data_IF_805641002315
#
_entry.id   IF_805641002315
#
_cell.length_a   1.000
_cell.length_b   1.000
_cell.length_c   1.000
_cell.angle_alpha   90.00
_cell.angle_beta   90.00
_cell.angle_gamma   90.00
#
_symmetry.space_group_name_H-M   'P 1'
#
loop_
_entity.id
_entity.type
_entity.pdbx_description
1 polymer ?
#
# COMPACT_ATOMS: atom_id res chain seq x y z
N UNK A 1 2.11 11.96 1.81
CA UNK A 1 1.51 10.99 2.08
C UNK A 1 1.39 9.94 0.29
N UNK A 2 1.37 10.68 -0.57
CA UNK A 2 1.03 10.40 -1.83
C UNK A 2 1.71 9.65 -2.68
N UNK A 3 3.22 9.04 -2.64
CA UNK A 3 3.82 8.63 -3.23
C UNK A 3 3.98 7.04 -2.35
N UNK A 4 3.72 7.42 -1.05
CA UNK A 4 3.67 5.87 -0.37
C UNK A 4 2.40 5.17 -0.51
N UNK A 5 1.43 5.82 -0.63
CA UNK A 5 0.14 4.91 -1.53
C UNK A 5 -0.07 5.26 -2.51
N UNK A 6 0.86 5.63 -3.31
CA UNK A 6 1.10 4.89 -4.75
C UNK A 6 2.19 3.72 -4.98
N UNK A 7 3.11 3.85 -4.26
CA UNK A 7 4.12 2.30 -3.92
C UNK A 7 2.90 0.88 -3.45
N UNK A 8 1.79 1.25 -2.97
CA UNK A 8 1.42 0.09 -1.71
C UNK A 8 0.42 -0.09 -2.61
N UNK A 9 -0.46 0.78 -3.29
CA UNK A 9 -1.76 0.08 -4.21
C UNK A 9 -1.89 -0.04 -5.73
N UNK A 10 -1.01 1.28 -6.04
CA UNK A 10 -0.33 1.59 -7.62
C UNK A 10 0.62 0.21 -8.30
N UNK A 11 1.47 0.73 -7.56
CA UNK A 11 2.42 -0.37 -8.50
C UNK A 11 2.31 -1.64 -8.82
N UNK A 12 1.95 -2.09 -6.68
CA UNK A 12 1.83 -4.17 -7.78
C UNK A 12 0.98 -4.09 -8.41
N UNK A 13 0.01 -3.38 -8.79
CA UNK A 13 -1.30 -3.75 -10.31
C UNK A 13 0.16 -3.42 -11.52
N UNK A 14 0.57 -2.47 -11.34
CA UNK A 14 1.37 -2.37 -12.59
C UNK A 14 2.20 -3.43 -13.19
N UNK A 15 3.02 -4.02 -11.80
CA UNK A 15 3.92 -4.78 -11.84
C UNK A 15 3.06 -6.23 -12.40
N UNK A 16 2.08 -6.62 -11.95
CA UNK A 16 1.03 -7.53 -12.12
C UNK A 16 1.38 -8.06 -13.65
N UNK A 17 0.57 -6.56 -14.24
CA UNK A 17 0.28 -6.69 -15.58
C UNK A 17 1.80 -6.58 -16.33
N UNK A 18 2.83 -6.05 -15.62
CA UNK A 18 3.90 -6.25 -16.85
C UNK A 18 5.46 -6.88 -16.07
N UNK A 19 5.48 -8.06 -16.06
CA UNK A 19 6.20 -8.80 -14.87
C UNK A 19 7.40 -8.46 -15.38
N UNK A 20 8.32 -8.25 -16.74
CA UNK A 20 8.94 -8.42 -17.40
C UNK A 20 9.99 -7.03 -17.14
N UNK A 21 9.25 -5.55 -16.34
CA UNK A 21 9.41 -4.84 -16.32
C UNK A 21 10.16 -4.40 -14.16
N UNK A 22 11.40 -4.47 -14.42
CA UNK A 22 12.12 -4.56 -13.30
C UNK A 22 11.58 -2.74 -12.76
N UNK A 23 10.63 -3.25 -11.51
CA UNK A 23 10.41 -1.73 -10.60
C UNK A 23 10.59 -2.06 -9.20
N UNK A 24 11.97 -0.45 -9.03
CA UNK A 24 12.73 -0.75 -8.01
C UNK A 24 12.15 0.62 -6.92
N UNK A 25 12.41 0.50 -5.61
CA UNK A 25 11.92 1.35 -4.54
C UNK A 25 13.19 1.15 -3.80
N UNK A 26 13.75 2.71 -3.69
CA UNK A 26 14.59 2.83 -2.89
C UNK A 26 14.24 4.28 -2.13
N UNK A 27 14.18 3.59 -0.84
CA UNK A 27 13.58 4.39 0.53
C UNK A 27 14.98 4.81 1.33
N UNK A 28 14.95 5.64 1.82
CA UNK A 28 16.09 6.68 3.38
C UNK A 28 14.67 7.28 4.24
N UNK A 29 15.92 7.78 4.74
CA UNK A 29 14.81 8.25 6.47
C UNK A 29 15.48 9.95 6.68
N UNK A 30 16.14 10.29 5.38
CA UNK A 30 15.96 11.67 5.12
C UNK A 30 14.82 12.44 4.45
N UNK A 31 14.23 13.29 5.12
CA UNK A 31 12.57 13.91 4.89
C UNK A 31 12.91 14.80 4.14
N UNK A 32 14.13 15.15 3.50
CA UNK A 32 14.28 16.56 2.82
C UNK A 32 14.94 15.77 1.23
N UNK A 33 15.17 14.46 0.60
CA UNK A 33 14.89 14.49 -0.37
C UNK A 33 13.29 14.38 -0.87
N UNK A 34 13.49 15.11 -1.95
CA UNK A 34 11.97 15.12 -2.76
C UNK A 34 11.20 13.58 -3.43
N UNK A 35 10.34 13.18 -3.19
CA UNK A 35 10.14 11.79 -3.32
C UNK A 35 9.81 11.95 -5.19
N UNK A 36 10.70 10.81 -6.05
CA UNK A 36 10.73 10.81 -7.12
C UNK A 36 10.70 10.03 -7.85
N UNK A 37 10.30 10.04 -8.65
CA UNK A 37 9.91 8.78 -9.65
C UNK A 37 10.72 8.83 -11.21
N UNK A 38 11.73 7.86 -11.50
CA UNK A 38 12.19 7.70 -12.72
C UNK A 38 11.38 7.38 -13.22
N UNK A 39 11.33 7.03 -14.62
CA UNK A 39 10.77 6.07 -15.93
C UNK A 39 12.15 6.26 -16.72
N UNK A 40 12.70 5.00 -17.21
CA UNK A 40 13.20 4.38 -18.61
C UNK A 40 12.69 4.66 -19.54
N UNK A 41 12.53 4.79 -20.61
CA UNK A 41 12.06 4.76 -21.64
C UNK A 41 13.30 4.88 -23.22
N UNK A 42 12.65 4.18 -23.95
CA UNK A 42 13.77 3.42 -25.02
C UNK A 42 13.14 5.04 -26.20
N UNK A 43 14.45 5.17 -26.83
CA UNK A 43 14.16 6.16 -27.98
C UNK A 43 13.59 5.91 -28.38
N UNK A 44 13.13 6.84 -29.68
CA UNK A 44 12.00 6.06 -31.20
C UNK A 44 13.24 6.11 -31.95
N UNK A 45 14.46 6.60 -32.14
CA UNK A 45 15.18 6.10 -32.78
C UNK A 45 16.49 5.39 -32.37
N UNK A 46 16.26 4.66 -31.39
CA UNK A 46 17.29 3.95 -30.37
C UNK A 46 17.19 2.57 -31.74
N UNK A 47 18.31 2.46 -32.72
CA UNK A 47 18.76 1.57 -33.77
C UNK A 47 19.52 0.11 -32.62
N UNK A 48 19.42 -0.41 -31.78
CA UNK A 48 19.95 -1.07 -31.38
C UNK A 48 19.40 -1.95 -30.56
N UNK A 49 18.83 -3.40 -30.25
CA UNK A 49 17.81 -4.18 -29.66
C UNK A 49 18.23 -3.78 -28.59
N UNK A 50 16.64 -4.64 -27.70
CA UNK A 50 16.75 -3.72 -26.06
C UNK A 50 17.84 -5.06 -25.10
N UNK A 51 18.05 -4.51 -24.29
CA UNK A 51 18.88 -5.60 -23.52
C UNK A 51 18.00 -6.35 -23.29
N UNK A 52 18.37 -7.79 -22.96
CA UNK A 52 17.78 -9.01 -22.78
C UNK A 52 18.17 -8.98 -21.26
N UNK A 53 18.85 -8.79 -20.30
CA UNK A 53 18.71 -8.58 -19.40
C UNK A 53 19.56 -6.74 -18.88
N UNK A 54 18.70 -6.67 -17.87
CA UNK A 54 19.66 -4.69 -17.51
C UNK A 54 20.13 -5.33 -15.93
N UNK A 55 21.23 -5.05 -15.76
CA UNK A 55 22.08 -5.05 -14.31
C UNK A 55 21.11 -3.57 -13.42
N UNK A 56 20.04 -4.13 -12.74
CA UNK A 56 19.67 -3.00 -11.90
C UNK A 56 19.62 -3.34 -10.57
N UNK A 57 19.89 -2.27 -10.03
CA UNK A 57 20.11 -2.77 -8.05
C UNK A 57 18.86 -3.42 -7.61
N UNK A 58 18.85 -4.18 -6.83
CA UNK A 58 17.83 -4.43 -5.92
C UNK A 58 17.30 -3.67 -5.40
N UNK A 59 15.70 -3.99 -4.44
CA UNK A 59 15.80 -2.14 -4.04
C UNK A 59 16.01 -2.34 -2.47
N UNK A 60 16.07 -1.04 -1.99
CA UNK A 60 16.69 -0.93 -0.86
C UNK A 60 16.04 0.08 0.56
N UNK A 61 16.22 -0.01 1.49
CA UNK A 61 15.54 0.56 2.42
C UNK A 61 16.65 1.85 3.25
N UNK A 62 18.00 1.90 2.45
CA UNK A 62 18.71 2.68 3.43
C UNK A 62 19.83 3.53 2.43
N UNK A 63 18.73 4.10 1.35
CA UNK A 63 19.55 4.60 0.19
C UNK A 63 20.46 4.12 -0.99
N UNK A 64 20.75 3.01 -0.59
CA UNK A 64 22.02 2.19 -1.49
C UNK A 64 21.43 1.43 -2.98
N UNK A 65 20.23 2.51 -3.44
CA UNK A 65 19.48 2.04 -4.62
C UNK A 65 19.19 3.28 -5.40
N UNK A 66 20.25 3.75 -5.96
CA UNK A 66 19.91 4.93 -6.80
C UNK A 66 20.27 4.54 -7.92
N UNK A 67 18.70 5.90 -8.74
CA UNK A 67 18.50 6.18 -10.20
C UNK A 67 19.99 6.18 -10.53
N UNK A 68 19.85 5.05 -11.60
CA UNK A 68 21.50 5.21 -12.56
C UNK A 68 20.52 6.04 -13.59
N UNK A 69 22.09 6.67 -14.12
CA UNK A 69 21.85 7.84 -15.63
C UNK A 69 21.19 6.42 -16.51
N UNK A 70 20.71 7.51 -17.65
CA UNK A 70 19.92 6.46 -18.56
C UNK A 70 21.07 6.01 -19.48
N UNK A 71 20.94 4.62 -20.48
CA UNK A 71 22.31 4.14 -21.07
C UNK A 71 21.89 5.22 -22.58
N UNK A 72 22.47 4.97 -23.34
CA UNK A 72 22.45 5.68 -24.98
C UNK A 72 21.76 5.72 -25.41
N UNK A 73 20.39 5.15 -25.77
CA UNK A 73 19.21 4.62 -26.20
C UNK A 73 17.90 4.85 -25.42
N UNK A 74 18.61 5.32 -24.24
CA UNK A 74 17.45 5.86 -23.64
C UNK A 74 17.38 7.15 -22.96
N UNK A 75 15.97 7.75 -22.97
CA UNK A 75 15.66 8.83 -21.73
C UNK A 75 14.71 8.47 -20.72
N UNK A 76 15.20 9.16 -19.25
CA UNK A 76 14.76 9.34 -18.36
C UNK A 76 13.75 10.42 -18.17
N UNK A 77 12.54 9.63 -17.94
CA UNK A 77 11.86 10.91 -17.31
C UNK A 77 11.33 10.86 -16.01
N UNK A 78 11.49 11.95 -15.36
CA UNK A 78 11.35 12.42 -14.03
C UNK A 78 10.78 12.71 -13.63
N UNK A 79 9.54 12.33 -12.51
CA UNK A 79 8.30 12.98 -11.92
C UNK A 79 8.63 13.14 -10.56
N UNK A 80 8.33 14.27 -10.16
CA UNK A 80 8.37 15.35 -8.80
C UNK A 80 6.75 14.46 -8.16
N UNK A 81 6.93 13.70 -7.32
CA UNK A 81 5.34 12.80 -6.36
C UNK A 81 5.49 13.81 -5.34
N UNK A 82 6.08 15.05 -4.88
CA UNK A 82 6.07 16.17 -3.80
C UNK A 82 4.56 16.51 -3.50
N UNK A 83 3.65 16.24 -2.36
CA UNK A 83 2.18 16.62 -2.63
C UNK A 83 1.44 16.21 -3.47
N UNK A 84 1.73 15.62 -4.54
CA UNK A 84 0.68 15.13 -5.36
C UNK A 84 -0.09 13.54 -4.89
N UNK A 85 -1.23 13.76 -5.05
CA UNK A 85 -2.59 12.35 -4.72
C UNK A 85 -1.66 10.71 -5.73
N UNK A 86 -1.68 9.76 -5.30
CA UNK A 86 -1.80 8.81 -5.92
C UNK A 86 -2.71 8.49 -6.93
N UNK A 87 -3.55 8.76 -7.69
CA UNK A 87 -3.97 8.72 -8.19
C UNK A 87 -3.66 10.03 -9.76
N UNK A 88 -3.50 10.90 -9.25
CA UNK A 88 -2.68 11.83 -9.81
C UNK A 88 -1.06 11.21 -10.55
N UNK A 89 -0.44 11.03 -9.51
CA UNK A 89 0.90 10.15 -9.99
C UNK A 89 0.75 8.90 -10.98
N UNK A 90 -0.60 8.28 -10.82
CA UNK A 90 -0.70 7.41 -12.14
C UNK A 90 -0.99 8.08 -13.15
N UNK A 91 -1.67 8.61 -13.17
CA UNK A 91 -2.04 9.78 -14.65
C UNK A 91 -1.15 9.85 -15.32
N UNK A 92 0.10 10.82 -14.80
CA UNK A 92 1.26 11.29 -15.30
C UNK A 92 2.25 9.86 -15.75
N UNK A 93 2.01 8.85 -14.98
CA UNK A 93 2.87 7.59 -15.50
C UNK A 93 1.98 7.24 -16.81
N UNK A 94 0.71 7.33 -16.82
CA UNK A 94 0.20 6.53 -17.70
C UNK A 94 0.35 7.08 -19.36
N UNK A 95 0.30 8.58 -19.10
CA UNK A 95 0.23 9.95 -19.87
C UNK A 95 1.34 9.68 -20.71
N UNK A 96 2.92 9.20 -19.78
CA UNK A 96 4.06 9.45 -20.39
C UNK A 96 3.92 8.06 -20.96
N UNK A 97 4.13 6.67 -20.48
CA UNK A 97 4.12 5.54 -21.30
C UNK A 97 3.22 5.57 -22.23
N UNK A 98 2.08 6.12 -22.35
CA UNK A 98 1.17 5.98 -23.40
C UNK A 98 0.23 4.45 -23.29
N UNK A 99 0.30 4.18 -22.18
CA UNK A 99 -0.21 2.94 -21.50
C UNK A 99 -1.92 2.66 -21.67
N UNK A 100 -2.23 1.81 -22.33
CA UNK A 100 -3.64 1.65 -22.29
C UNK A 100 -4.40 0.86 -20.47
N UNK A 101 -5.45 1.18 -20.16
CA UNK A 101 -6.09 0.63 -18.91
C UNK A 101 -7.23 0.15 -19.14
N UNK A 102 -6.43 -1.40 -18.69
CA UNK A 102 -6.97 -2.57 -18.77
C UNK A 102 -8.48 -2.28 -17.81
N UNK A 103 -9.75 -2.33 -18.30
CA UNK A 103 -11.07 -2.89 -17.73
C UNK A 103 -10.92 -3.62 -16.90
N UNK A 104 -11.32 -3.78 -15.66
CA UNK A 104 -12.31 -4.93 -14.71
C UNK A 104 -13.05 -6.33 -15.70
N UNK A 105 -13.08 -7.13 -15.85
CA UNK A 105 -13.76 -7.99 -16.48
C UNK A 105 -14.86 -8.29 -15.56
N UNK A 106 -15.94 -9.05 -16.33
CA UNK A 106 -17.42 -9.13 -15.69
C UNK A 106 -17.12 -9.69 -14.39
N UNK A 107 -16.67 -10.54 -14.10
CA UNK A 107 -16.22 -12.08 -12.99
C UNK A 107 -15.54 -10.77 -11.51
N UNK A 108 -14.40 -9.94 -12.20
CA UNK A 108 -13.70 -9.01 -11.44
C UNK A 108 -14.60 -8.41 -10.52
N UNK A 109 -15.63 -8.02 -10.99
CA UNK A 109 -16.19 -6.78 -10.57
C UNK A 109 -17.50 -7.61 -9.89
N UNK A 110 -18.19 -8.84 -10.22
CA UNK A 110 -18.93 -9.55 -8.98
C UNK A 110 -17.77 -10.09 -7.86
N UNK A 111 -16.72 -10.29 -8.03
CA UNK A 111 -15.82 -10.88 -6.74
C UNK A 111 -15.79 -9.17 -6.00
N UNK A 112 -15.71 -8.40 -6.13
CA UNK A 112 -15.03 -6.67 -5.89
C UNK A 112 -16.50 -6.65 -5.22
N UNK A 113 -17.94 -7.01 -5.86
CA UNK A 113 -19.33 -6.56 -4.83
C UNK A 113 -18.95 -7.39 -4.39
N UNK A 114 -18.92 -8.90 -3.75
CA UNK A 114 -19.18 -9.94 -2.97
C UNK A 114 -18.20 -9.15 -1.36
N UNK A 115 -17.03 -8.77 -2.34
CA UNK A 115 -16.10 -8.71 -0.79
C UNK A 115 -16.73 -7.13 -0.18
N UNK A 116 -17.32 -6.04 -0.91
CA UNK A 116 -17.29 -5.02 -0.72
C UNK A 116 -18.78 -4.97 0.40
N UNK A 117 -20.15 -6.25 0.09
CA UNK A 117 -21.21 -6.79 0.74
C UNK A 117 -19.88 -7.30 1.72
N UNK A 118 -19.23 -8.30 1.89
CA UNK A 118 -18.45 -9.17 3.01
C UNK A 118 -18.65 -8.14 3.68
N UNK A 119 -17.64 -7.00 3.95
CA UNK A 119 -16.60 -6.07 4.21
C UNK A 119 -17.97 -5.25 5.31
N UNK A 120 -18.73 -4.37 4.51
CA UNK A 120 -19.91 -3.91 5.14
C UNK A 120 -20.71 -5.38 6.06
N UNK A 121 -21.25 -6.48 6.14
CA UNK A 121 -21.48 -6.93 7.09
C UNK A 121 -20.22 -7.56 8.20
N UNK A 122 -19.37 -7.75 8.02
CA UNK A 122 -17.97 -7.42 9.24
C UNK A 122 -17.87 -6.46 9.80
N UNK A 123 -18.58 -5.42 9.70
CA UNK A 123 -18.34 -4.35 10.45
C UNK A 123 -19.45 -4.18 11.23
N UNK A 124 -20.83 -4.15 10.96
CA UNK A 124 -21.81 -4.60 11.56
C UNK A 124 -21.54 -5.55 13.19
N UNK A 125 -20.44 -6.30 12.50
CA UNK A 125 -20.45 -8.10 13.32
C UNK A 125 -19.39 -7.62 14.31
N UNK A 126 -18.55 -7.10 14.01
CA UNK A 126 -17.21 -6.38 14.92
C UNK A 126 -18.13 -5.50 15.70
N UNK A 127 -18.88 -4.32 15.78
CA UNK A 127 -19.97 -3.71 16.55
C UNK A 127 -20.72 -4.24 17.49
N UNK A 128 -21.39 -5.09 16.89
CA UNK A 128 -21.79 -6.30 17.85
C UNK A 128 -21.61 -6.49 18.58
N UNK A 129 -20.22 -7.64 18.16
CA UNK A 129 -19.65 -8.60 19.21
C UNK A 129 -18.51 -7.27 19.88
N UNK A 130 -18.37 -5.90 20.05
CA UNK A 130 -17.18 -4.71 20.62
C UNK A 130 -18.59 -4.70 22.21
N UNK A 131 -19.79 -4.82 21.50
CA UNK A 131 -20.85 -3.98 22.65
C UNK A 131 -21.17 -5.47 23.63
N UNK A 132 -21.20 -6.59 23.09
CA UNK A 132 -21.28 -7.88 23.98
C UNK A 132 -19.84 -7.94 24.73
N UNK A 133 -19.00 -7.57 24.52
CA UNK A 133 -17.48 -8.00 25.12
C UNK A 133 -17.52 -6.92 26.22
N UNK A 134 -18.31 -5.26 26.19
CA UNK A 134 -17.88 -4.25 26.83
C UNK A 134 -18.76 -4.73 27.83
N UNK A 135 -20.25 -5.22 27.47
CA UNK A 135 -21.50 -5.48 28.50
C UNK A 135 -21.02 -6.56 29.67
N UNK A 136 -20.21 -7.38 28.91
CA UNK A 136 -19.89 -9.23 29.90
C UNK A 136 -18.86 -8.30 30.72
N UNK A 137 -17.86 -7.44 30.21
CA UNK A 137 -16.81 -6.86 31.05
C UNK A 137 -17.34 -5.80 31.72
N UNK A 138 -18.09 -5.39 31.92
CA UNK A 138 -18.93 -4.55 33.02
C UNK A 138 -19.74 -5.33 33.81
N UNK A 139 -20.14 -6.19 33.47
CA UNK A 139 -20.75 -7.15 34.68
C UNK A 139 -19.66 -8.22 35.61
N UNK A 140 -18.60 -8.30 34.87
CA UNK A 140 -17.17 -8.97 35.73
C UNK A 140 -17.26 -8.24 36.76
N UNK A 141 -16.42 -6.83 35.93
CA UNK A 141 -15.98 -5.82 37.05
C UNK A 141 -16.76 -5.58 37.96
N UNK A 142 -18.31 -5.40 37.66
CA UNK A 142 -19.28 -4.92 38.81
C UNK A 142 -19.25 -6.44 39.65
N UNK A 143 -19.63 -7.44 39.46
CA UNK A 143 -19.47 -8.75 40.64
C UNK A 143 -18.25 -9.00 41.15
N UNK A 144 -17.02 -8.95 40.32
CA UNK A 144 -15.69 -8.57 41.00
C UNK A 144 -15.38 -7.64 42.23
N UNK A 145 -16.11 -6.50 41.97
CA UNK A 145 -16.16 -5.50 43.27
C UNK A 145 -17.51 -5.40 43.96
N UNK A 146 -18.31 -6.40 43.87
CA UNK A 146 -19.45 -6.32 45.08
C UNK A 146 -18.92 -7.92 45.95
N UNK A 147 -18.14 -8.64 45.26
CA UNK A 147 -17.28 -10.23 45.77
C UNK A 147 -16.37 -9.58 46.65
N UNK A 148 -15.15 -8.75 46.51
CA UNK A 148 -14.34 -7.76 47.03
C UNK A 148 -14.97 -6.95 48.20
N UNK A 149 -16.51 -6.17 47.95
CA UNK A 149 -16.75 -5.66 49.02
C UNK A 149 -17.74 -6.82 50.20
N UNK A 150 -18.30 -7.87 49.61
CA UNK A 150 -18.74 -8.60 50.53
C UNK A 150 -17.99 -9.52 51.43
N UNK A 151 -16.72 -9.91 50.91
CA UNK A 151 -15.73 -11.29 51.26
C UNK A 151 -14.67 -10.37 52.60
N UNK A 152 -15.55 -9.14 53.28
CA UNK A 152 -14.58 -8.49 54.16
C UNK A 152 -15.90 -8.33 55.67
N UNK A 153 -17.10 -9.09 55.27
CA UNK A 153 -17.54 -9.26 56.36
C UNK A 153 -18.22 -10.24 57.08
N UNK A 154 -17.54 -11.75 56.57
CA UNK A 154 -17.07 -12.36 57.35
C UNK A 154 -16.41 -12.90 58.78
N UNK A 155 -15.43 -12.14 58.47
CA UNK A 155 -14.06 -12.48 59.70
C UNK A 155 -13.96 -11.83 61.11
N UNK A 156 -15.46 -10.94 61.61
CA UNK A 156 -15.10 -9.99 62.56
C UNK A 156 -16.63 -10.71 63.02
N UNK A 157 -16.34 -12.19 63.65
CA UNK A 157 -17.38 -12.70 64.77
C UNK A 157 -17.07 -14.62 65.30
N UNK A 158 -15.92 -14.21 65.51
CA UNK A 158 -15.41 -15.40 66.70
C UNK A 158 -14.41 -14.98 67.46
#
# INVERSE_FOLDING_TARGET
>A
MGAKKFWRENLPRLKYHNPSVPMIVNRHAQSENKPTLSIYLRKPDASSPPPATRNQPASSRDNLSKAAPPDADERVVTIDMTEKHSSHILEYVLAETRAVVIQPTKEEIRELQEIEAMRRQAEVDRDRMRELREEKKREEDMLKRARAAGGVAEEEES
#
